data_IF_467461637590
#
_entry.id   IF_467461637590
#
_cell.length_a   1.000
_cell.length_b   1.000
_cell.length_c   1.000
_cell.angle_alpha   90.00
_cell.angle_beta   90.00
_cell.angle_gamma   90.00
#
_symmetry.space_group_name_H-M   'P 1'
#
loop_
_entity.id
_entity.type
_entity.pdbx_description
1 polymer ?
#
# COMPACT_ATOMS: atom_id res chain seq x y z
N UNK A 1 -7.11 30.42 -42.04
CA UNK A 1 -7.53 31.56 -42.07
C UNK A 1 -7.26 32.72 -42.97
N UNK A 2 -8.33 33.78 -43.18
CA UNK A 2 -8.81 34.67 -44.06
C UNK A 2 -7.52 35.70 -43.72
N UNK A 3 -7.18 36.65 -44.57
CA UNK A 3 -6.31 37.72 -44.78
C UNK A 3 -7.15 38.67 -45.67
N UNK A 4 -7.56 39.91 -44.07
CA UNK A 4 -8.83 40.68 -44.59
C UNK A 4 -8.07 42.15 -45.15
N UNK A 5 -6.86 41.98 -45.05
CA UNK A 5 -6.14 43.16 -45.94
C UNK A 5 -5.14 44.24 -44.50
N UNK A 6 -5.43 43.33 -43.65
CA UNK A 6 -5.22 44.11 -42.22
C UNK A 6 -3.97 43.53 -41.56
N UNK A 7 -4.25 42.60 -41.37
CA UNK A 7 -3.27 41.21 -41.18
C UNK A 7 -3.23 39.97 -40.77
N UNK A 8 -2.63 39.06 -40.97
CA UNK A 8 -2.57 37.60 -40.60
C UNK A 8 -3.56 37.81 -39.31
N UNK A 9 -4.88 37.10 -39.52
CA UNK A 9 -5.19 36.21 -38.06
C UNK A 9 -5.21 35.17 -37.84
N UNK A 10 -4.52 34.78 -36.65
CA UNK A 10 -4.23 33.77 -36.15
C UNK A 10 -4.86 33.10 -34.70
N UNK A 11 -5.24 31.82 -34.54
CA UNK A 11 -5.40 31.44 -33.46
C UNK A 11 -4.86 30.88 -31.98
N UNK A 12 -4.89 31.40 -30.71
CA UNK A 12 -4.17 31.00 -29.81
C UNK A 12 -5.23 30.20 -29.20
N UNK A 13 -4.75 28.73 -27.99
CA UNK A 13 -5.29 28.68 -27.33
C UNK A 13 -4.47 28.63 -25.98
N UNK A 14 -5.31 28.80 -24.79
CA UNK A 14 -4.75 28.37 -23.56
C UNK A 14 -5.66 28.22 -22.18
N UNK A 15 -5.04 27.18 -21.24
CA UNK A 15 -5.42 26.92 -20.38
C UNK A 15 -5.65 27.05 -19.77
N UNK A 16 -7.06 27.44 -18.94
CA UNK A 16 -7.54 28.70 -18.06
C UNK A 16 -7.94 28.14 -16.03
N UNK A 17 -8.40 26.92 -16.68
CA UNK A 17 -8.37 26.06 -15.31
C UNK A 17 -8.50 24.36 -15.39
N UNK A 18 -8.02 23.85 -14.73
CA UNK A 18 -8.51 22.39 -14.56
C UNK A 18 -8.41 22.67 -13.14
N UNK A 19 -9.73 21.24 -12.92
CA UNK A 19 -9.68 20.49 -11.51
C UNK A 19 -9.62 19.27 -11.73
N UNK A 20 -8.86 18.56 -10.75
CA UNK A 20 -8.90 17.08 -10.66
C UNK A 20 -9.86 16.52 -9.88
N UNK A 21 -10.01 15.27 -10.48
CA UNK A 21 -11.54 14.75 -9.73
C UNK A 21 -11.18 14.66 -8.40
N UNK A 22 -12.46 15.29 -7.60
CA UNK A 22 -12.39 14.80 -5.75
C UNK A 22 -10.78 13.55 -5.71
N UNK A 23 -10.40 13.55 -4.81
CA UNK A 23 -10.51 12.23 -4.30
C UNK A 23 -11.41 11.77 -3.59
N UNK A 24 -11.14 10.38 -3.89
CA UNK A 24 -12.24 9.65 -2.99
C UNK A 24 -13.14 9.71 -1.96
N UNK A 25 -14.17 9.82 -1.93
CA UNK A 25 -15.10 9.62 -0.83
C UNK A 25 -16.02 10.91 -1.04
N UNK A 26 -16.80 11.60 -2.07
CA UNK A 26 -17.95 11.94 -2.70
C UNK A 26 -18.70 10.95 -3.65
N UNK A 27 -20.08 10.95 -3.74
CA UNK A 27 -20.47 10.28 -5.14
C UNK A 27 -20.66 10.99 -5.74
N UNK A 28 -19.72 11.92 -5.78
CA UNK A 28 -19.32 12.99 -6.95
C UNK A 28 -18.29 12.43 -8.34
N UNK A 29 -19.11 11.61 -8.78
CA UNK A 29 -18.85 11.02 -9.82
C UNK A 29 -16.75 11.74 -10.13
N UNK A 30 -15.79 10.73 -11.12
CA UNK A 30 -14.57 11.24 -11.14
C UNK A 30 -14.49 12.04 -12.09
N UNK A 31 -14.63 13.79 -12.23
CA UNK A 31 -15.15 14.22 -13.14
C UNK A 31 -13.86 15.16 -13.16
N UNK A 32 -12.82 14.79 -13.99
CA UNK A 32 -12.21 16.09 -14.47
C UNK A 32 -12.74 16.92 -15.36
N UNK A 33 -12.56 18.51 -15.05
CA UNK A 33 -13.21 19.25 -15.75
C UNK A 33 -11.71 20.06 -16.55
N UNK A 34 -11.81 20.52 -17.42
CA UNK A 34 -10.52 21.39 -18.43
C UNK A 34 -11.01 22.66 -19.05
N UNK A 35 -10.60 23.50 -19.05
CA UNK A 35 -11.64 24.73 -19.42
C UNK A 35 -10.02 25.16 -20.08
N UNK A 36 -10.56 25.23 -21.68
CA UNK A 36 -10.03 25.95 -22.56
C UNK A 36 -10.41 27.42 -23.10
N UNK A 37 -9.00 28.16 -23.75
CA UNK A 37 -9.82 29.53 -24.12
C UNK A 37 -9.20 29.64 -25.08
N UNK A 38 -10.21 29.41 -26.54
CA UNK A 38 -9.85 29.61 -27.96
C UNK A 38 -9.68 31.10 -27.86
N UNK A 39 -8.60 31.78 -28.44
CA UNK A 39 -8.56 33.48 -28.85
C UNK A 39 -8.06 33.54 -30.46
N UNK A 40 -8.62 34.38 -30.98
CA UNK A 40 -8.64 34.91 -32.69
C UNK A 40 -8.01 36.39 -32.05
N UNK A 41 -6.81 36.85 -32.51
CA UNK A 41 -5.55 37.63 -32.71
C UNK A 41 -5.28 38.16 -34.13
N UNK A 42 -4.95 39.51 -34.56
CA UNK A 42 -3.93 39.56 -35.94
C UNK A 42 -2.73 39.23 -35.16
N UNK A 43 -1.33 38.76 -35.87
CA UNK A 43 -0.43 38.41 -36.18
C UNK A 43 0.50 39.96 -35.74
N UNK A 44 1.01 39.81 -34.56
CA UNK A 44 1.71 40.89 -34.17
C UNK A 44 0.85 41.94 -33.00
N UNK A 45 -0.42 42.08 -33.14
CA UNK A 45 -0.98 42.76 -32.06
C UNK A 45 -0.76 42.20 -30.95
N UNK A 46 -1.29 43.64 -30.01
CA UNK A 46 -0.85 43.41 -28.10
C UNK A 46 -1.76 41.88 -27.83
N UNK A 47 -0.78 41.58 -26.79
CA UNK A 47 -1.76 40.85 -26.16
C UNK A 47 -2.88 40.15 -25.58
N UNK A 48 -3.59 41.94 -25.38
CA UNK A 48 -4.64 41.98 -24.46
C UNK A 48 -5.82 42.22 -26.17
N UNK A 49 -5.65 42.48 -27.13
CA UNK A 49 -6.30 42.75 -28.52
C UNK A 49 -6.86 41.19 -29.07
N UNK A 50 -8.08 40.64 -28.80
CA UNK A 50 -8.36 40.20 -29.04
C UNK A 50 -10.02 40.50 -30.35
N UNK A 51 -9.98 39.29 -31.52
CA UNK A 51 -11.02 39.89 -32.40
C UNK A 51 -11.92 38.62 -31.72
N UNK A 52 -11.93 37.64 -31.14
CA UNK A 52 -12.86 36.53 -30.85
C UNK A 52 -12.58 36.37 -29.59
N UNK A 53 -13.30 35.83 -28.54
CA UNK A 53 -12.66 34.31 -27.79
C UNK A 53 -13.94 33.49 -27.51
N UNK A 54 -13.70 32.00 -27.47
CA UNK A 54 -14.14 31.07 -27.15
C UNK A 54 -13.92 30.30 -25.91
N UNK A 55 -14.99 29.86 -25.09
CA UNK A 55 -14.17 28.85 -24.26
C UNK A 55 -14.95 28.00 -24.31
N UNK A 56 -14.04 26.56 -23.77
CA UNK A 56 -14.42 25.53 -24.22
C UNK A 56 -14.28 24.77 -22.82
N UNK A 57 -15.47 24.17 -22.03
CA UNK A 57 -15.75 23.97 -20.78
C UNK A 57 -15.51 21.61 -21.48
N UNK A 58 -14.66 21.15 -20.72
CA UNK A 58 -15.13 19.50 -21.34
C UNK A 58 -14.44 19.20 -19.66
N UNK A 59 -15.67 17.77 -19.75
CA UNK A 59 -15.49 17.21 -18.34
C UNK A 59 -15.16 15.70 -18.90
N UNK A 60 -14.28 15.06 -18.17
CA UNK A 60 -13.97 13.92 -17.98
C UNK A 60 -14.22 12.95 -17.52
N UNK A 61 -15.74 12.25 -17.11
CA UNK A 61 -16.07 11.06 -16.22
C UNK A 61 -15.16 10.02 -16.31
N UNK A 62 -14.40 10.14 -15.15
CA UNK A 62 -14.05 8.45 -15.13
C UNK A 62 -14.82 7.48 -13.76
N UNK A 63 -15.72 6.52 -14.20
CA UNK A 63 -15.89 5.46 -13.56
C UNK A 63 -15.27 4.46 -13.66
N UNK A 64 -14.80 4.15 -12.32
CA UNK A 64 -14.11 3.02 -11.86
C UNK A 64 -14.86 1.99 -11.39
N UNK A 65 -15.41 0.86 -11.63
CA UNK A 65 -16.31 0.56 -10.98
C UNK A 65 -15.12 -1.33 -10.88
N UNK A 66 -15.38 -2.05 -9.92
CA UNK A 66 -15.16 -3.41 -9.86
C UNK A 66 -16.30 -4.18 -10.12
N UNK A 67 -15.84 -4.87 -10.68
CA UNK A 67 -17.15 -5.92 -11.53
C UNK A 67 -17.16 -7.02 -10.00
N UNK A 68 -18.45 -7.09 -9.74
CA UNK A 68 -18.90 -7.69 -8.43
C UNK A 68 -18.61 -9.13 -8.81
N UNK A 69 -18.35 -9.52 -9.92
CA UNK A 69 -18.27 -11.04 -10.28
C UNK A 69 -17.18 -11.11 -10.19
N UNK A 70 -16.04 -10.15 -10.73
CA UNK A 70 -14.44 -10.47 -10.24
C UNK A 70 -14.05 -9.62 -8.92
N UNK A 71 -14.79 -9.84 -7.78
CA UNK A 71 -14.42 -9.52 -6.81
C UNK A 71 -13.41 -10.49 -6.10
N UNK A 72 -13.27 -11.79 -7.08
CA UNK A 72 -11.59 -12.58 -6.49
C UNK A 72 -10.79 -12.47 -7.27
N UNK A 73 -10.75 -11.31 -8.21
CA UNK A 73 -9.51 -11.10 -8.98
C UNK A 73 -8.33 -9.64 -8.17
N UNK A 74 -8.09 -9.97 -6.75
CA UNK A 74 -7.36 -8.81 -5.93
C UNK A 74 -6.35 -9.60 -5.67
N UNK A 75 -5.55 -9.02 -5.29
CA UNK A 75 -4.08 -9.49 -5.49
C UNK A 75 -3.58 -9.78 -3.72
N UNK A 76 -3.56 -11.02 -3.54
CA UNK A 76 -3.07 -11.28 -2.36
C UNK A 76 -1.76 -10.96 -1.91
N UNK A 77 -0.92 -11.15 -3.22
CA UNK A 77 0.67 -11.37 -3.07
C UNK A 77 1.06 -10.62 -4.43
N UNK A 78 1.93 -9.66 -4.07
CA UNK A 78 2.29 -9.00 -5.32
C UNK A 78 3.77 -8.74 -5.05
N UNK A 79 4.59 -8.96 -5.84
CA UNK A 79 6.53 -8.59 -6.06
C UNK A 79 6.58 -8.15 -7.45
N UNK A 80 7.82 -7.75 -7.60
CA UNK A 80 8.38 -7.91 -8.90
C UNK A 80 9.85 -8.67 -8.50
N UNK A 81 10.41 -9.38 -7.58
CA UNK A 81 11.03 -10.53 -7.41
C UNK A 81 10.79 -11.60 -6.68
N UNK A 82 10.73 -12.48 -6.60
CA UNK A 82 10.18 -13.38 -6.38
C UNK A 82 11.20 -14.64 -5.72
N UNK A 83 10.87 -14.83 -4.32
CA UNK A 83 11.37 -16.32 -4.24
C UNK A 83 10.20 -17.11 -3.22
N UNK A 84 9.50 -17.97 -4.03
CA UNK A 84 8.28 -17.92 -3.91
C UNK A 84 7.92 -18.98 -2.11
N UNK A 85 8.95 -20.22 -2.70
CA UNK A 85 8.87 -21.02 -1.50
C UNK A 85 7.52 -22.03 -1.82
N UNK A 86 7.36 -22.79 -0.97
CA UNK A 86 5.84 -23.39 -0.55
C UNK A 86 4.86 -22.15 -0.24
N UNK A 87 3.87 -22.15 -0.95
CA UNK A 87 2.62 -20.98 -0.66
C UNK A 87 1.79 -21.61 -0.32
N UNK A 88 0.40 -21.63 0.08
CA UNK A 88 -0.98 -21.60 0.31
C UNK A 88 -1.64 -20.50 0.57
N UNK A 89 -3.01 -20.52 -0.64
CA UNK A 89 -3.64 -18.87 -0.46
C UNK A 89 -5.20 -19.46 -0.20
N UNK A 90 -5.73 -19.38 0.75
CA UNK A 90 -6.74 -19.76 1.42
C UNK A 90 -7.72 -18.88 0.85
N UNK A 91 -7.53 -17.95 0.38
CA UNK A 91 -8.29 -16.79 -0.41
C UNK A 91 -8.43 -17.15 -1.55
N UNK A 92 -9.63 -16.37 -2.37
CA UNK A 92 -9.33 -16.59 -4.22
C UNK A 92 -8.51 -15.81 -4.82
N UNK A 93 -7.76 -14.81 -4.09
CA UNK A 93 -6.78 -13.64 -5.01
C UNK A 93 -6.08 -14.14 -5.76
N UNK A 94 -4.97 -13.20 -6.40
CA UNK A 94 -4.10 -13.68 -7.23
C UNK A 94 -2.39 -13.48 -6.46
N UNK A 95 -1.63 -14.01 -7.23
CA UNK A 95 -0.04 -13.58 -7.43
C UNK A 95 0.34 -13.08 -8.29
N UNK A 96 0.09 -11.63 -8.57
CA UNK A 96 0.12 -10.44 -9.56
C UNK A 96 2.24 -10.72 -9.17
N UNK A 97 2.53 -10.65 -10.71
CA UNK A 97 4.20 -10.33 -10.81
C UNK A 97 4.47 -9.54 -11.84
N UNK A 98 5.23 -8.85 -11.29
CA UNK A 98 5.41 -7.02 -11.64
C UNK A 98 6.62 -7.79 -12.88
N UNK A 99 6.48 -8.29 -13.76
CA UNK A 99 7.55 -8.48 -14.58
C UNK A 99 8.03 -7.46 -15.52
N UNK A 100 9.59 -7.87 -15.96
CA UNK A 100 10.57 -6.55 -16.62
C UNK A 100 10.01 -7.21 -18.24
N UNK A 101 10.33 -5.96 -19.17
CA UNK A 101 9.63 -6.36 -20.80
C UNK A 101 10.29 -7.89 -21.33
N UNK A 102 11.26 -7.95 -21.06
CA UNK A 102 12.48 -8.50 -21.48
C UNK A 102 11.92 -10.18 -21.31
N UNK A 103 11.24 -10.27 -19.90
CA UNK A 103 10.77 -11.13 -19.89
C UNK A 103 9.34 -12.00 -20.24
N UNK A 104 9.02 -11.01 -20.90
CA UNK A 104 7.33 -11.02 -21.62
C UNK A 104 7.38 -12.11 -22.59
N UNK A 105 7.76 -12.74 -22.94
CA UNK A 105 8.01 -13.43 -24.25
C UNK A 105 8.17 -15.04 -23.55
N UNK A 106 9.11 -15.23 -22.54
CA UNK A 106 9.29 -16.31 -21.54
C UNK A 106 7.74 -16.29 -20.67
N UNK A 107 7.39 -15.20 -20.40
CA UNK A 107 6.03 -15.41 -19.55
C UNK A 107 4.64 -16.28 -20.33
N UNK A 108 5.17 -15.55 -21.64
CA UNK A 108 3.80 -15.43 -22.57
C UNK A 108 3.42 -17.23 -22.90
N UNK A 109 4.59 -18.05 -23.18
CA UNK A 109 5.00 -19.41 -23.02
C UNK A 109 4.65 -20.09 -22.10
N UNK A 110 5.12 -19.85 -20.89
CA UNK A 110 4.63 -20.16 -19.68
C UNK A 110 3.73 -20.34 -19.11
N UNK A 111 2.66 -19.49 -19.13
CA UNK A 111 1.23 -19.04 -18.93
C UNK A 111 0.06 -20.00 -18.37
N UNK A 112 -0.28 -20.15 -17.12
CA UNK A 112 -0.99 -20.99 -16.74
C UNK A 112 -0.37 -22.67 -16.29
N UNK A 113 1.23 -22.39 -16.31
CA UNK A 113 1.60 -23.88 -16.38
C UNK A 113 2.38 -24.20 -15.11
N UNK A 114 3.03 -25.32 -14.79
CA UNK A 114 4.01 -25.17 -13.71
C UNK A 114 5.10 -24.89 -13.60
N UNK A 115 5.70 -24.16 -15.14
CA UNK A 115 6.70 -23.71 -15.30
C UNK A 115 6.86 -21.95 -14.68
N UNK A 116 5.82 -21.67 -14.39
CA UNK A 116 5.43 -20.15 -14.01
C UNK A 116 5.66 -20.16 -12.49
N UNK A 117 5.70 -21.09 -11.87
CA UNK A 117 5.89 -21.61 -10.59
C UNK A 117 6.89 -21.48 -10.27
N UNK A 118 8.13 -22.63 -11.37
CA UNK A 118 9.11 -22.40 -11.33
C UNK A 118 10.54 -20.77 -11.03
N UNK A 119 9.57 -20.44 -12.13
CA UNK A 119 10.50 -19.48 -12.29
C UNK A 119 10.10 -18.21 -11.14
N UNK A 120 9.02 -18.08 -10.55
CA UNK A 120 9.12 -17.17 -9.15
C UNK A 120 9.77 -17.95 -7.96
N UNK A 121 10.45 -18.67 -8.06
CA UNK A 121 11.39 -19.63 -7.09
C UNK A 121 10.15 -20.86 -6.27
N UNK A 122 9.26 -20.67 -6.76
CA UNK A 122 8.47 -21.90 -6.12
C UNK A 122 9.18 -23.09 -6.44
N UNK A 123 8.43 -24.20 -5.88
CA UNK A 123 8.25 -25.78 -5.63
C UNK A 123 7.04 -26.39 -6.32
N UNK A 124 6.84 -27.08 -7.24
CA UNK A 124 5.51 -27.69 -7.80
C UNK A 124 5.34 -28.36 -7.23
N UNK A 125 5.63 -29.45 -6.34
CA UNK A 125 4.76 -30.78 -5.64
C UNK A 125 4.20 -30.12 -3.98
N UNK A 126 3.95 -28.75 -3.48
CA UNK A 126 4.40 -27.61 -2.48
C UNK A 126 3.47 -26.64 -2.89
N UNK A 127 2.48 -26.44 -4.24
CA UNK A 127 2.45 -25.23 -4.45
C UNK A 127 1.34 -26.01 -5.48
N UNK A 128 0.00 -26.41 -5.33
CA UNK A 128 -0.77 -27.05 -6.11
C UNK A 128 -1.55 -26.03 -6.72
N UNK A 129 -1.92 -25.85 -8.03
CA UNK A 129 -2.79 -24.73 -8.53
C UNK A 129 -2.50 -23.41 -8.30
N UNK A 130 -1.39 -22.85 -8.25
CA UNK A 130 -1.07 -21.80 -7.61
C UNK A 130 -0.49 -21.40 -9.58
N UNK A 131 -0.58 -21.91 -10.38
CA UNK A 131 -0.10 -21.56 -12.06
C UNK A 131 -1.69 -20.73 -12.49
N UNK A 132 -2.60 -21.28 -12.25
CA UNK A 132 -3.57 -20.52 -12.59
C UNK A 132 -3.94 -19.13 -11.74
N UNK A 133 -3.02 -18.68 -10.86
CA UNK A 133 -3.30 -18.12 -10.02
C UNK A 133 -2.01 -16.86 -9.77
N UNK A 134 -1.15 -16.88 -10.70
CA UNK A 134 -0.02 -16.06 -10.94
C UNK A 134 -0.60 -15.38 -12.15
N UNK A 135 -0.84 -14.07 -12.20
CA UNK A 135 -1.23 -13.26 -13.06
C UNK A 135 0.44 -12.47 -13.05
N UNK A 136 0.91 -12.74 -14.28
CA UNK A 136 1.79 -11.69 -14.63
C UNK A 136 1.49 -9.94 -15.22
N UNK A 137 2.63 -9.28 -14.82
CA UNK A 137 2.08 -7.71 -15.58
C UNK A 137 3.57 -7.34 -15.93
N UNK A 138 2.92 -6.72 -16.82
CA UNK A 138 4.59 -6.07 -17.65
C UNK A 138 4.25 -4.58 -17.91
N UNK A 139 5.41 -3.94 -17.38
CA UNK A 139 5.07 -2.12 -17.11
C UNK A 139 4.12 -1.81 -16.27
N UNK A 140 3.82 -2.29 -15.38
CA UNK A 140 2.45 -2.17 -13.98
C UNK A 140 3.53 -1.87 -13.05
N UNK A 141 3.57 -0.77 -12.21
CA UNK A 141 3.57 -0.40 -10.93
C UNK A 141 3.20 -0.27 -9.85
N UNK A 142 3.27 -1.00 -8.52
CA UNK A 142 2.06 -0.98 -7.68
C UNK A 142 1.94 0.50 -7.44
N UNK A 143 0.60 0.00 -6.62
CA UNK A 143 -0.11 1.61 -6.14
C UNK A 143 0.94 2.33 -5.11
N UNK A 144 1.08 2.88 -4.92
CA UNK A 144 1.93 4.20 -4.37
C UNK A 144 1.52 4.04 -2.66
N UNK A 145 2.38 4.65 -1.81
CA UNK A 145 1.75 4.56 -0.67
C UNK A 145 1.25 5.85 -0.09
N UNK A 146 1.52 7.06 -1.43
CA UNK A 146 0.65 7.96 -1.04
C UNK A 146 -1.04 7.91 -0.84
N UNK A 147 -1.65 6.46 -1.41
CA UNK A 147 -2.37 6.04 -1.33
C UNK A 147 -3.31 6.25 0.20
N UNK A 148 -2.21 5.85 1.29
CA UNK A 148 -2.73 6.13 2.47
C UNK A 148 -2.49 7.74 3.01
N UNK A 149 -1.90 8.51 2.17
CA UNK A 149 -0.76 9.91 2.76
C UNK A 149 -1.95 11.10 2.53
N UNK A 150 -3.24 10.84 2.47
CA UNK A 150 -4.20 12.03 2.03
C UNK A 150 -4.85 11.99 3.44
N UNK A 151 -4.81 13.39 3.99
CA UNK A 151 -5.45 14.08 5.41
C UNK A 151 -5.04 13.13 6.72
N UNK A 152 -4.56 12.28 6.70
CA UNK A 152 -3.73 11.05 7.96
C UNK A 152 -3.06 12.30 9.15
N UNK A 153 -3.69 12.12 10.11
CA UNK A 153 -3.19 12.54 11.11
C UNK A 153 -1.55 11.69 11.76
N UNK A 154 -0.42 12.58 11.87
CA UNK A 154 0.89 12.28 12.10
C UNK A 154 1.45 11.91 13.67
N UNK A 155 1.81 11.14 14.13
CA UNK A 155 2.43 10.98 14.84
C UNK A 155 3.55 11.92 15.03
N UNK A 156 3.36 12.51 16.11
CA UNK A 156 4.37 13.65 16.53
C UNK A 156 4.94 13.60 18.42
N UNK A 157 6.27 14.58 18.55
CA UNK A 157 6.34 14.41 19.65
C UNK A 157 5.37 15.27 20.06
N UNK A 158 4.96 14.70 21.79
CA UNK A 158 4.20 15.74 22.22
C UNK A 158 4.46 16.73 22.74
N UNK A 159 3.58 17.76 22.77
CA UNK A 159 4.30 19.52 22.65
C UNK A 159 5.28 20.01 21.70
N UNK A 160 5.02 18.91 20.78
CA UNK A 160 6.35 19.95 19.51
C UNK A 160 5.63 19.06 17.96
N UNK A 161 4.74 20.68 17.56
CA UNK A 161 4.00 19.87 16.91
C UNK A 161 4.57 20.16 14.93
N UNK A 162 5.65 20.51 15.22
CA UNK A 162 6.46 20.02 13.89
C UNK A 162 7.38 18.92 13.19
N UNK A 163 7.46 18.45 14.98
CA UNK A 163 8.51 17.38 14.55
C UNK A 163 7.82 15.65 14.86
N UNK A 164 8.24 14.94 13.76
CA UNK A 164 7.89 13.66 13.96
C UNK A 164 8.66 12.94 15.18
N UNK A 165 7.29 11.77 15.67
CA UNK A 165 7.80 11.08 16.65
C UNK A 165 8.32 9.50 15.63
N UNK A 166 9.42 9.10 15.98
CA UNK A 166 10.47 8.15 15.44
C UNK A 166 10.22 7.02 16.88
N UNK A 167 10.20 5.74 16.21
CA UNK A 167 9.81 4.73 17.47
C UNK A 167 11.17 3.78 16.83
N UNK A 168 11.90 3.59 18.12
CA UNK A 168 12.70 2.21 17.78
C UNK A 168 12.17 1.08 19.32
N UNK A 169 11.71 0.36 18.93
CA UNK A 169 11.13 -1.03 19.46
C UNK A 169 12.23 -2.50 19.37
N UNK A 170 12.90 -2.98 20.94
CA UNK A 170 13.69 -3.70 20.40
C UNK A 170 14.25 -4.56 21.55
N UNK A 171 13.81 -5.96 21.92
CA UNK A 171 13.73 -6.82 23.03
C UNK A 171 15.16 -7.71 22.92
N UNK A 172 15.88 -7.59 21.66
CA UNK A 172 16.92 -8.82 21.07
C UNK A 172 17.99 -8.15 21.51
N UNK A 173 18.25 -6.82 21.75
CA UNK A 173 19.77 -6.21 22.27
C UNK A 173 19.85 -4.90 23.44
N UNK A 174 20.19 -4.37 23.77
CA UNK A 174 20.17 -3.36 24.47
C UNK A 174 20.39 -2.07 24.22
N UNK A 175 19.54 -0.87 23.90
CA UNK A 175 19.80 0.27 23.63
C UNK A 175 21.01 0.99 22.99
N UNK A 176 21.34 1.78 22.38
CA UNK A 176 22.70 2.47 22.58
C UNK A 176 22.28 3.24 24.27
N UNK A 177 23.58 3.53 24.70
CA UNK A 177 23.49 4.37 26.07
C UNK A 177 23.38 5.50 26.19
N UNK A 178 22.42 5.91 26.93
CA UNK A 178 21.64 6.73 26.95
C UNK A 178 20.38 6.47 28.29
N UNK A 179 19.30 7.90 27.83
CA UNK A 179 17.92 7.30 28.60
C UNK A 179 17.06 6.49 28.39
N UNK A 180 17.51 5.53 26.92
CA UNK A 180 16.60 4.67 26.77
C UNK A 180 17.38 3.07 26.78
N UNK A 181 18.70 3.19 27.31
CA UNK A 181 19.09 1.82 27.10
C UNK A 181 18.92 0.51 27.71
N UNK A 182 18.33 0.71 28.96
CA UNK A 182 17.70 -0.47 29.30
C UNK A 182 15.93 -1.06 28.97
N UNK A 183 15.98 -0.22 28.04
CA UNK A 183 13.87 -0.32 27.49
C UNK A 183 14.33 -1.13 26.47
N UNK A 184 12.74 -1.90 26.18
CA UNK A 184 12.11 -2.38 24.91
C UNK A 184 11.58 -1.26 24.01
N UNK A 185 11.13 0.09 24.53
CA UNK A 185 10.48 1.51 23.84
C UNK A 185 11.19 2.38 23.94
N UNK A 186 11.64 3.13 22.93
CA UNK A 186 12.34 4.07 23.03
C UNK A 186 12.13 5.13 21.79
N UNK A 187 11.90 6.40 21.71
CA UNK A 187 11.35 7.44 20.86
C UNK A 187 12.31 8.38 20.32
N UNK A 188 12.70 9.15 19.15
CA UNK A 188 13.52 10.40 19.11
C UNK A 188 12.62 11.08 18.03
N UNK A 189 13.19 12.40 18.16
CA UNK A 189 12.34 13.38 17.15
C UNK A 189 13.11 12.99 15.83
N UNK A 190 12.48 12.83 14.27
CA UNK A 190 12.93 13.27 13.31
C UNK A 190 14.50 13.34 13.23
N UNK A 191 14.47 14.62 13.85
CA UNK A 191 16.02 15.07 13.46
C UNK A 191 17.20 15.03 14.51
N UNK A 192 16.51 14.04 15.50
CA UNK A 192 17.48 13.78 16.51
C UNK A 192 18.33 12.60 16.19
N UNK A 193 19.63 11.99 16.67
CA UNK A 193 20.23 10.89 16.41
C UNK A 193 20.25 10.06 17.75
N UNK A 194 20.03 10.65 18.64
CA UNK A 194 19.40 9.96 19.97
C UNK A 194 18.08 9.57 20.40
N UNK A 195 18.09 8.42 21.32
CA UNK A 195 16.84 8.00 21.86
C UNK A 195 16.66 8.65 22.89
N UNK A 196 15.44 8.64 23.44
CA UNK A 196 14.98 8.55 25.03
C UNK A 196 13.60 7.53 25.19
N UNK A 197 13.19 7.98 26.45
CA UNK A 197 11.88 6.91 26.70
C UNK A 197 10.90 8.13 26.40
N UNK A 198 10.04 7.20 26.05
CA UNK A 198 8.46 8.10 25.77
C UNK A 198 8.49 7.77 27.00
N UNK A 199 7.26 9.32 27.26
CA UNK A 199 6.33 9.58 28.53
C UNK A 199 4.80 9.00 27.96
N UNK A 200 4.27 8.52 28.87
CA UNK A 200 2.94 8.30 28.84
C UNK A 200 2.38 7.00 28.08
N UNK A 201 3.39 5.99 27.98
CA UNK A 201 2.95 4.62 26.85
C UNK A 201 2.99 4.26 27.92
N UNK A 202 1.54 3.19 27.82
CA UNK A 202 1.22 1.69 28.50
C UNK A 202 2.16 0.62 27.89
N UNK A 203 3.00 0.45 28.90
CA UNK A 203 4.42 -0.52 28.81
C UNK A 203 4.46 -1.59 30.09
N UNK A 204 4.17 -2.55 30.42
CA UNK A 204 4.45 -3.18 31.40
C UNK A 204 5.61 -4.39 30.82
N UNK A 205 6.57 -4.44 31.84
CA UNK A 205 7.80 -4.92 31.37
C UNK A 205 8.45 -5.68 32.55
N UNK A 206 9.09 -6.50 32.44
CA UNK A 206 9.71 -7.56 33.08
C UNK A 206 11.23 -8.15 32.36
N UNK A 207 12.17 -8.66 33.22
CA UNK A 207 13.35 -9.49 32.81
C UNK A 207 12.81 -11.02 32.43
N UNK A 208 13.46 -11.41 31.48
CA UNK A 208 13.46 -12.72 31.56
C UNK A 208 14.96 -13.60 31.28
N UNK A 209 15.48 -14.70 31.83
CA UNK A 209 16.39 -15.08 31.50
C UNK A 209 16.45 -16.16 30.31
N UNK A 210 17.64 -15.54 29.08
CA UNK A 210 17.19 -16.35 28.14
C UNK A 210 19.07 -16.83 27.67
N UNK A 211 19.56 -17.98 27.66
CA UNK A 211 20.70 -18.25 26.84
C UNK A 211 21.92 -17.80 28.29
N UNK A 212 21.17 -17.56 29.27
CA UNK A 212 21.88 -17.06 30.46
C UNK A 212 22.12 -15.96 31.04
N UNK A 213 21.91 -15.13 30.01
CA UNK A 213 21.22 -13.42 29.82
C UNK A 213 19.92 -12.90 30.30
N UNK A 214 20.55 -11.74 30.83
CA UNK A 214 18.88 -11.17 31.58
C UNK A 214 19.12 -10.57 29.85
N UNK A 215 17.28 -10.46 29.64
CA UNK A 215 16.94 -10.06 28.81
C UNK A 215 15.56 -8.84 28.81
N UNK A 216 15.27 -8.03 28.78
CA UNK A 216 13.93 -6.69 28.81
C UNK A 216 13.04 -7.76 27.79
N UNK A 217 11.94 -7.76 28.22
CA UNK A 217 10.51 -8.19 27.84
C UNK A 217 9.58 -6.96 28.15
N UNK A 218 8.24 -7.02 26.89
CA UNK A 218 7.65 -6.15 27.22
C UNK A 218 6.36 -6.46 26.23
N UNK A 219 4.93 -5.87 27.05
CA UNK A 219 4.08 -6.36 26.72
C UNK A 219 3.93 -4.09 26.08
N UNK A 220 3.76 -3.73 25.12
CA UNK A 220 3.63 -2.12 24.84
C UNK A 220 2.39 -2.07 24.27
N UNK A 221 1.35 -1.15 24.50
CA UNK A 221 0.32 -0.77 23.99
C UNK A 221 -0.03 0.55 23.18
N UNK A 222 0.16 1.06 22.04
CA UNK A 222 0.41 2.41 22.03
C UNK A 222 -1.12 2.67 21.27
N UNK A 223 -1.57 3.67 22.12
CA UNK A 223 -3.36 4.18 22.48
C UNK A 223 -3.67 4.92 21.68
N UNK A 224 -4.79 4.77 20.83
CA UNK A 224 -5.29 5.85 19.72
C UNK A 224 -4.74 7.63 20.31
N UNK A 225 -5.36 7.32 21.18
CA UNK A 225 -4.83 9.15 22.41
C UNK A 225 -3.42 9.36 22.47
N UNK A 226 -2.58 8.08 22.54
CA UNK A 226 -1.09 8.51 22.36
C UNK A 226 -0.20 8.65 21.10
N UNK A 227 -1.04 7.97 19.94
CA UNK A 227 -0.13 8.04 18.62
C UNK A 227 -1.39 9.11 18.04
N UNK A 228 -1.15 10.15 17.35
CA UNK A 228 -1.91 10.87 16.29
C UNK A 228 -2.92 11.67 16.89
N UNK A 229 -3.18 12.51 18.26
CA UNK A 229 -3.75 12.77 18.68
C UNK A 229 -4.11 14.16 17.70
N UNK A 230 -5.75 14.59 17.64
CA UNK A 230 -6.75 15.29 17.45
C UNK A 230 -7.16 15.58 15.83
N UNK A 231 -6.70 14.77 15.14
CA UNK A 231 -6.79 14.79 13.59
C UNK A 231 -7.22 13.60 13.31
N UNK A 232 -8.52 13.55 12.09
CA UNK A 232 -9.52 12.77 11.76
C UNK A 232 -8.33 12.01 10.72
N UNK A 233 -9.31 10.99 10.30
CA UNK A 233 -8.21 10.28 8.99
C UNK A 233 -7.54 9.06 9.55
N UNK A 234 -6.21 8.86 8.25
CA UNK A 234 -5.59 7.23 9.11
C UNK A 234 -4.45 8.06 9.81
N UNK A 235 -3.82 7.23 10.73
CA UNK A 235 -3.06 7.37 11.94
C UNK A 235 -1.35 7.14 11.39
N UNK A 236 -0.43 7.48 11.03
CA UNK A 236 1.20 7.87 10.55
C UNK A 236 1.77 7.88 11.82
N UNK A 237 2.64 6.52 12.19
CA UNK A 237 3.32 5.90 12.88
C UNK A 237 4.89 6.34 11.93
N UNK A 238 6.20 6.35 12.18
CA UNK A 238 7.40 6.10 11.95
C UNK A 238 8.43 5.47 12.97
N UNK A 239 8.82 4.35 12.14
CA UNK A 239 9.98 3.45 13.36
C UNK A 239 11.07 3.51 12.46
N UNK A 240 12.43 3.11 13.05
CA UNK A 240 13.80 2.50 12.61
C UNK A 240 13.78 1.69 12.59
N UNK A 241 12.97 1.00 13.46
CA UNK A 241 13.21 -0.61 14.22
C UNK A 241 11.77 -1.14 14.50
N UNK A 242 11.91 -2.32 14.33
CA UNK A 242 11.02 -3.19 15.72
C UNK A 242 11.73 -4.48 15.38
N UNK A 243 12.56 -4.83 16.43
CA UNK A 243 13.34 -6.12 16.31
C UNK A 243 12.62 -6.41 17.73
N UNK A 244 11.47 -7.42 17.95
CA UNK A 244 10.46 -8.26 18.99
C UNK A 244 11.46 -10.02 18.32
N UNK A 245 11.53 -10.32 19.73
CA UNK A 245 11.67 -11.78 20.23
C UNK A 245 10.45 -12.75 20.60
N UNK A 246 10.26 -11.85 21.30
CA UNK A 246 9.36 -12.19 22.44
C UNK A 246 8.16 -11.49 23.16
N UNK A 247 8.31 -9.99 22.88
CA UNK A 247 7.85 -8.50 23.55
C UNK A 247 6.41 -8.72 22.40
N UNK A 248 5.63 -8.31 22.75
CA UNK A 248 4.48 -7.23 22.35
C UNK A 248 3.88 -6.05 21.59
N UNK A 249 3.53 -6.24 20.93
CA UNK A 249 3.31 -4.62 20.52
C UNK A 249 1.85 -4.75 20.02
N UNK A 250 0.83 -3.80 20.53
CA UNK A 250 -0.68 -3.86 20.53
C UNK A 250 -0.87 -2.20 20.10
N UNK A 251 -1.48 -1.95 19.02
CA UNK A 251 -1.72 -0.80 18.18
C UNK A 251 -3.18 -0.32 18.16
N UNK A 252 -3.83 0.12 18.99
CA UNK A 252 -5.09 0.25 18.73
C UNK A 252 -5.07 1.26 17.51
N UNK A 253 -6.32 0.40 16.57
CA UNK A 253 -6.76 0.61 14.93
C UNK A 253 -8.18 0.45 14.90
N UNK A 254 -9.06 0.05 16.05
CA UNK A 254 -9.99 -0.11 15.99
C UNK A 254 -11.01 1.16 15.32
N UNK A 255 -10.98 1.92 15.73
CA UNK A 255 -11.71 3.45 15.21
C UNK A 255 -11.00 3.73 13.63
N UNK A 256 -9.86 3.74 13.63
CA UNK A 256 -9.37 3.93 12.12
C UNK A 256 -7.70 3.22 11.93
N UNK A 257 -7.40 3.03 10.20
CA UNK A 257 -5.74 2.41 10.31
C UNK A 257 -4.82 3.37 10.80
N UNK A 258 -4.13 2.69 11.10
CA UNK A 258 -2.82 2.99 11.81
C UNK A 258 -1.54 2.35 10.55
N UNK A 259 -0.88 3.44 10.42
CA UNK A 259 -0.29 2.96 8.91
C UNK A 259 1.59 3.21 9.38
N UNK A 260 2.14 2.06 9.43
CA UNK A 260 3.04 1.55 10.25
C UNK A 260 4.43 2.44 8.85
N UNK A 261 5.29 3.40 8.73
CA UNK A 261 6.01 3.89 8.08
C UNK A 261 7.89 3.27 8.76
N UNK A 262 7.74 2.53 7.85
CA UNK A 262 9.40 2.07 8.03
C UNK A 262 10.42 2.78 7.90
N UNK A 263 11.37 3.65 8.29
CA UNK A 263 12.28 4.55 8.30
C UNK A 263 13.34 3.88 8.25
N UNK A 264 14.69 3.68 6.82
CA UNK A 264 15.87 3.28 6.61
C UNK A 264 16.61 4.24 6.75
N UNK A 265 17.50 3.90 5.67
CA UNK A 265 19.06 4.43 6.24
C UNK A 265 19.04 5.51 6.20
N UNK A 266 18.50 6.31 5.36
CA UNK A 266 18.86 7.51 4.28
C UNK A 266 17.60 8.49 4.99
N UNK A 267 16.76 7.26 5.29
CA UNK A 267 15.23 8.24 6.01
C UNK A 267 15.65 8.71 7.29
N UNK A 268 16.01 7.72 8.18
CA UNK A 268 16.33 7.64 9.82
C UNK A 268 16.71 9.02 10.17
N UNK A 269 17.92 9.76 9.38
CA UNK A 269 19.01 10.57 10.45
C UNK A 269 19.31 11.59 9.57
N UNK A 270 19.60 12.39 9.92
CA UNK A 270 19.86 14.06 9.26
C UNK A 270 21.13 14.34 9.67
N UNK A 271 21.71 13.43 11.27
CA UNK A 271 22.99 13.77 11.55
C UNK A 271 23.82 12.61 12.04
N UNK A 272 25.15 12.61 11.65
CA UNK A 272 26.19 12.12 11.72
C UNK A 272 26.93 10.59 12.86
N UNK A 273 25.10 10.06 13.07
CA UNK A 273 25.25 8.59 13.76
C UNK A 273 25.33 7.41 12.83
N UNK A 274 26.01 6.53 13.02
CA UNK A 274 25.29 4.83 12.20
C UNK A 274 24.03 5.00 12.18
N UNK A 275 23.89 4.71 10.73
CA UNK A 275 22.62 4.75 9.52
C UNK A 275 22.00 3.83 10.70
N UNK A 276 20.37 3.29 11.33
CA UNK A 276 19.92 2.45 11.31
C UNK A 276 19.14 1.30 10.20
N UNK A 277 19.18 0.43 10.08
CA UNK A 277 18.87 -0.19 9.15
C UNK A 277 17.15 -0.47 9.27
N UNK A 278 16.50 -0.14 8.28
CA UNK A 278 15.01 -0.12 8.82
C UNK A 278 14.78 -1.52 8.53
N UNK A 279 14.23 -1.84 10.05
CA UNK A 279 14.01 -3.37 9.71
C UNK A 279 12.93 -3.31 11.23
N UNK A 280 11.35 -4.49 10.64
CA UNK A 280 10.86 -5.00 11.54
C UNK A 280 11.58 -6.84 11.56
N UNK A 281 11.81 -6.86 12.14
CA UNK A 281 12.32 -8.69 12.55
C UNK A 281 11.25 -9.03 13.70
N UNK A 282 10.45 -10.23 13.88
CA UNK A 282 9.97 -10.68 14.65
C UNK A 282 10.18 -12.02 14.94
N UNK A 283 10.21 -12.94 15.62
CA UNK A 283 10.51 -14.14 16.39
C UNK A 283 9.31 -14.61 16.56
N UNK A 284 9.43 -15.99 16.85
CA UNK A 284 8.32 -16.37 16.74
C UNK A 284 7.49 -16.82 18.05
N UNK A 285 7.89 -15.93 18.96
CA UNK A 285 7.36 -15.49 20.60
C UNK A 285 6.86 -14.10 20.65
N UNK A 286 7.08 -13.24 19.07
CA UNK A 286 6.80 -12.04 18.79
C UNK A 286 5.36 -11.89 18.32
N UNK A 287 4.72 -10.47 19.02
CA UNK A 287 3.51 -10.57 18.42
C UNK A 287 3.47 -8.54 17.89
N UNK A 288 3.02 -8.39 16.96
CA UNK A 288 2.48 -6.58 16.50
C UNK A 288 1.24 -7.49 15.94
N UNK A 289 0.26 -6.28 16.62
CA UNK A 289 -1.38 -6.50 15.79
C UNK A 289 -1.74 -5.34 16.16
N UNK A 290 -3.14 -5.30 15.38
CA UNK A 290 -4.04 -4.36 14.99
C UNK A 290 -4.94 -4.59 17.23
N UNK A 291 -5.80 -3.63 17.56
CA UNK A 291 -6.74 -4.11 18.87
C UNK A 291 -6.99 -2.91 18.38
N UNK A 292 -8.88 -3.18 19.22
CA UNK A 292 -10.00 -1.86 19.41
C UNK A 292 -9.25 -1.67 20.70
N UNK A 293 -9.81 -0.44 21.06
CA UNK A 293 -9.56 0.46 22.05
C UNK A 293 -9.72 -0.20 23.74
N UNK A 294 -8.62 -0.33 24.10
CA UNK A 294 -8.36 -1.30 25.05
C UNK A 294 -8.65 -2.62 25.39
N UNK A 295 -8.48 -2.87 24.59
CA UNK A 295 -8.32 -4.25 23.89
C UNK A 295 -6.55 -5.13 24.05
N UNK A 296 -7.03 -6.51 24.23
CA UNK A 296 -5.40 -6.90 24.20
C UNK A 296 -5.46 -8.23 22.94
N UNK A 297 -6.89 -8.38 22.47
CA UNK A 297 -7.02 -9.26 21.59
C UNK A 297 -6.73 -8.61 20.31
N UNK A 298 -6.33 -9.59 19.40
CA UNK A 298 -6.13 -8.78 18.33
C UNK A 298 -7.43 -8.96 17.40
N UNK A 299 -7.67 -7.58 16.68
CA UNK A 299 -8.61 -7.70 16.28
C UNK A 299 -8.91 -8.17 14.41
N UNK A 300 -7.78 -8.60 14.11
CA UNK A 300 -8.26 -9.07 12.77
C UNK A 300 -8.99 -8.45 11.98
N UNK A 301 -8.53 -6.97 11.65
CA UNK A 301 -8.45 -6.02 10.61
C UNK A 301 -7.56 -5.81 9.53
N UNK A 302 -6.94 -6.88 8.91
CA UNK A 302 -5.72 -6.05 8.07
C UNK A 302 -5.87 -4.88 7.42
N UNK A 303 -6.85 -4.32 7.01
CA UNK A 303 -7.05 -3.05 6.47
C UNK A 303 -6.56 -1.84 7.43
N UNK A 304 -6.50 -2.26 9.29
CA UNK A 304 -6.53 -1.40 9.42
C UNK A 304 -5.12 -1.23 10.16
N UNK A 305 -4.59 -2.39 9.81
CA UNK A 305 -2.66 -1.86 10.48
C UNK A 305 -2.26 -2.36 9.27
N UNK A 306 -1.48 -1.36 8.73
CA UNK A 306 -0.79 -0.88 7.05
C UNK A 306 0.79 -0.97 7.72
N UNK A 307 1.53 -1.53 6.90
CA UNK A 307 3.24 -1.87 6.69
C UNK A 307 3.55 -1.25 6.03
N UNK A 308 4.16 0.09 5.86
CA UNK A 308 4.86 0.38 4.45
C UNK A 308 6.45 1.18 4.56
N UNK A 309 6.97 1.36 3.83
CA UNK A 309 8.30 1.72 3.90
C UNK A 309 8.64 3.27 2.95
N UNK A 310 9.48 3.98 3.60
CA UNK A 310 9.70 5.27 3.00
C UNK A 310 11.38 5.03 2.40
N UNK A 311 11.71 3.83 1.54
CA UNK A 311 12.82 3.88 0.79
C UNK A 311 12.52 4.32 -0.44
N UNK A 312 13.15 4.74 -0.89
CA UNK A 312 13.88 6.06 -2.04
C UNK A 312 14.02 4.95 -3.28
N UNK A 313 14.98 3.50 -3.35
CA UNK A 313 15.84 2.72 -4.09
C UNK A 313 14.90 1.23 -3.63
N UNK A 314 14.53 0.78 -4.91
CA UNK A 314 14.36 -0.99 -4.82
C UNK A 314 15.41 -1.46 -4.12
N UNK A 315 15.07 -2.68 -3.62
CA UNK A 315 16.29 -3.79 -2.95
C UNK A 315 16.65 -4.24 -4.15
N UNK A 316 18.20 -4.95 -4.20
CA UNK A 316 18.79 -5.86 -4.86
C UNK A 316 18.18 -7.26 -4.41
N UNK A 317 17.03 -7.75 -5.01
CA UNK A 317 16.67 -8.72 -4.60
C UNK A 317 16.17 -9.30 -2.86
N UNK A 318 16.59 -10.46 -2.70
CA UNK A 318 16.70 -10.99 -1.02
C UNK A 318 17.62 -10.77 -0.47
N UNK A 319 18.69 -10.01 -0.59
CA UNK A 319 19.75 -9.50 -0.04
C UNK A 319 19.90 -8.22 0.73
N UNK A 320 18.72 -7.50 1.00
CA UNK A 320 18.47 -6.51 1.15
C UNK A 320 18.78 -6.56 2.96
N UNK A 321 19.15 -5.74 3.70
CA UNK A 321 19.57 -5.79 4.83
C UNK A 321 18.39 -4.32 6.05
N UNK A 322 18.15 -3.80 4.83
CA UNK A 322 17.37 -2.20 4.47
C UNK A 322 16.02 -2.35 4.44
N UNK A 323 15.26 -1.77 4.67
CA UNK A 323 13.60 -1.69 4.61
C UNK A 323 12.98 -2.75 4.20
N UNK A 324 13.13 -3.91 5.67
CA UNK A 324 13.55 -5.39 5.28
C UNK A 324 11.97 -5.83 6.44
N UNK A 325 11.03 -6.50 6.18
CA UNK A 325 9.96 -6.81 7.53
C UNK A 325 10.61 -8.74 7.53
N UNK A 326 10.52 -9.21 8.58
CA UNK A 326 10.93 -10.74 8.86
C UNK A 326 9.73 -11.44 9.62
N UNK A 327 9.39 -11.97 8.90
CA UNK A 327 8.08 -12.50 9.40
C UNK A 327 8.37 -14.38 10.22
N UNK A 328 8.09 -14.52 11.15
CA UNK A 328 8.02 -16.12 11.75
C UNK A 328 7.32 -16.40 12.86
N UNK A 329 6.21 -17.55 12.33
CA UNK A 329 5.16 -18.01 12.96
C UNK A 329 4.30 -16.98 12.83
N UNK A 330 3.59 -16.65 13.45
CA UNK A 330 1.92 -16.02 13.78
C UNK A 330 1.90 -14.49 14.62
N UNK A 331 3.41 -14.02 14.26
CA UNK A 331 3.73 -12.96 14.80
C UNK A 331 3.42 -11.98 14.13
N UNK A 332 2.92 -11.35 13.47
CA UNK A 332 2.04 -10.83 12.15
C UNK A 332 0.66 -11.33 11.78
N UNK A 333 -0.25 -11.62 12.63
CA UNK A 333 -1.46 -12.58 12.63
C UNK A 333 -2.08 -11.65 11.38
N UNK A 334 -2.59 -10.49 11.39
CA UNK A 334 -3.28 -9.60 10.40
C UNK A 334 -2.83 -8.52 10.15
N UNK A 335 -2.63 -8.20 8.97
CA UNK A 335 -1.97 -6.81 8.38
C UNK A 335 -2.58 -6.66 6.69
N UNK A 336 -1.92 -5.38 6.52
CA UNK A 336 -1.71 -5.09 5.39
C UNK A 336 -0.55 -4.52 4.93
N UNK A 337 0.64 -5.51 4.15
CA UNK A 337 1.92 -5.00 4.14
C UNK A 337 2.46 -4.52 2.35
N UNK A 338 2.61 -2.74 2.90
CA UNK A 338 2.63 -2.15 0.93
C UNK A 338 4.30 -1.49 1.18
N UNK A 339 4.81 -2.42 0.67
CA UNK A 339 6.21 -2.33 0.85
C UNK A 339 6.98 -2.27 -0.75
N UNK A 340 6.43 -1.11 -1.47
CA UNK A 340 7.29 -1.56 -3.08
C UNK A 340 8.61 -1.35 -3.35
N UNK A 341 9.23 -0.83 -2.47
CA UNK A 341 10.90 -0.95 -2.38
C UNK A 341 11.23 -1.02 -1.49
N UNK A 342 10.77 -2.11 -0.13
CA UNK A 342 11.41 -3.25 0.25
C UNK A 342 11.13 -4.57 0.35
N UNK A 343 11.68 -5.12 1.29
CA UNK A 343 11.74 -6.90 1.13
C UNK A 343 10.61 -7.33 1.97
N UNK A 344 10.29 -8.73 1.80
CA UNK A 344 9.30 -9.55 2.97
C UNK A 344 10.06 -10.36 2.89
N UNK A 345 10.42 -10.93 3.67
CA UNK A 345 10.75 -12.31 3.78
C UNK A 345 10.12 -13.02 5.17
N UNK A 346 10.69 -14.35 4.97
CA UNK A 346 10.40 -15.44 6.14
C UNK A 346 11.52 -16.15 6.80
N UNK A 347 11.00 -16.25 8.28
CA UNK A 347 12.62 -16.95 8.99
C UNK A 347 11.79 -17.84 9.74
N UNK A 348 10.52 -18.68 9.12
CA UNK A 348 9.94 -19.83 9.91
C UNK A 348 8.57 -19.89 8.93
N UNK A 349 7.78 -21.15 8.81
CA UNK A 349 6.55 -20.78 8.25
C UNK A 349 5.37 -20.01 8.56
N UNK A 350 5.22 -18.98 8.27
CA UNK A 350 4.11 -18.41 8.59
C UNK A 350 2.79 -17.89 7.79
N UNK A 351 2.15 -16.99 9.11
CA UNK A 351 0.36 -17.16 8.50
C UNK A 351 0.43 -15.50 8.35
N UNK A 352 -0.63 -14.89 7.49
CA UNK A 352 -1.07 -13.84 7.48
C UNK A 352 -2.79 -13.66 6.93
N UNK A 353 -3.40 -13.17 7.82
CA UNK A 353 -4.88 -12.52 7.46
C UNK A 353 -4.18 -11.58 6.78
N UNK A 354 -4.67 -11.32 5.38
CA UNK A 354 -4.09 -9.88 4.94
C UNK A 354 -3.48 -10.00 3.11
N UNK A 355 -2.87 -9.15 3.49
CA UNK A 355 -2.23 -9.05 1.50
C UNK A 355 -0.52 -8.56 1.27
N UNK A 356 0.17 -8.97 0.80
CA UNK A 356 1.54 -8.55 0.66
C UNK A 356 2.15 -7.93 -0.46
N UNK A 357 2.45 -6.62 -0.68
CA UNK A 357 3.01 -6.18 -1.72
C UNK A 357 3.86 -5.29 -1.59
N UNK A 358 4.99 -6.02 -1.73
CA UNK A 358 6.77 -5.64 -1.73
C UNK A 358 7.25 -5.74 -3.05
N UNK A 359 8.60 -4.69 -3.20
CA UNK A 359 9.26 -5.29 -4.51
C UNK A 359 9.90 -6.90 -4.71
N UNK A 360 10.42 -7.51 -3.26
CA UNK A 360 11.17 -8.66 -3.08
C UNK A 360 10.14 -9.21 -2.19
N UNK A 361 9.87 -10.67 -2.43
CA UNK A 361 9.33 -11.45 -1.72
C UNK A 361 10.30 -13.03 -1.64
N UNK A 362 10.72 -12.88 -0.18
CA UNK A 362 11.70 -14.04 -0.28
C UNK A 362 11.12 -15.14 0.93
N UNK A 363 10.75 -16.47 0.83
CA UNK A 363 10.02 -17.15 1.27
C UNK A 363 10.94 -18.32 2.28
N UNK A 364 12.87 -17.88 2.02
CA UNK A 364 13.63 -18.69 2.13
C UNK A 364 13.69 -20.38 2.56
N UNK A 365 12.40 -20.81 1.62
CA UNK A 365 12.10 -22.05 1.92
C UNK A 365 11.07 -22.48 2.72
N UNK A 366 10.57 -21.44 3.50
CA UNK A 366 9.40 -21.58 4.58
C UNK A 366 7.56 -21.28 3.86
N UNK A 367 7.11 -21.96 4.59
CA UNK A 367 5.59 -21.79 3.77
C UNK A 367 4.86 -20.63 4.35
N UNK A 368 4.64 -19.88 3.63
CA UNK A 368 3.48 -18.97 3.76
C UNK A 368 2.41 -19.56 3.03
N UNK A 369 1.12 -19.09 4.60
CA UNK A 369 -0.24 -19.13 4.50
C UNK A 369 -1.10 -17.58 4.45
N UNK A 370 -1.64 -17.55 3.31
CA UNK A 370 -2.34 -16.35 3.23
C UNK A 370 -3.81 -16.42 3.50
N UNK A 371 -4.33 -16.30 4.28
CA UNK A 371 -5.68 -16.30 5.16
C UNK A 371 -6.72 -15.34 4.20
N UNK A 372 -8.08 -15.19 3.90
CA UNK A 372 -8.87 -14.32 3.62
C UNK A 372 -9.15 -13.40 4.67
N UNK A 373 -9.39 -12.14 4.39
CA UNK A 373 -9.78 -11.04 5.23
C UNK A 373 -11.46 -11.26 5.27
N UNK A 374 -11.62 -11.32 6.95
CA UNK A 374 -13.07 -12.09 7.31
C UNK A 374 -14.06 -11.48 6.02
N UNK A 375 -15.14 -12.54 5.96
CA UNK A 375 -16.25 -12.39 4.86
C UNK A 375 -17.29 -12.23 6.12
N UNK A 376 -17.50 -10.67 6.59
CA UNK A 376 -18.43 -9.76 6.81
C UNK A 376 -19.45 -9.31 6.21
N UNK A 377 -20.22 -10.28 5.44
CA UNK A 377 -21.35 -9.96 4.87
C UNK A 377 -21.61 -8.56 3.73
N UNK A 378 -21.86 -9.05 2.58
CA UNK A 378 -22.33 -7.86 1.82
C UNK A 378 -23.72 -8.40 1.37
N UNK A 379 -24.59 -7.53 2.20
CA UNK A 379 -26.20 -8.69 1.68
C UNK A 379 -26.43 -7.68 0.26
N UNK A 380 -26.77 -9.29 -0.38
CA UNK A 380 -27.38 -9.16 -1.71
C UNK A 380 -28.17 -7.65 -1.83
N UNK A 381 -27.37 -6.60 -2.29
CA UNK A 381 -28.12 -5.29 -2.54
C UNK A 381 -29.36 -5.47 -3.38
N UNK A 382 -30.40 -6.70 -3.51
CA UNK A 382 -31.36 -6.33 -4.73
C UNK A 382 -32.31 -4.84 -5.14
N UNK A 383 -31.26 -4.50 -6.00
CA UNK A 383 -31.75 -3.03 -6.57
C UNK A 383 -33.17 -3.39 -7.10
N UNK A 384 -33.93 -3.63 -6.44
CA UNK A 384 -35.11 -2.83 -7.26
C UNK A 384 -35.02 -1.53 -7.20
N UNK A 385 -35.68 -1.30 -8.97
CA UNK A 385 -35.59 0.28 -9.23
C UNK A 385 -37.11 0.66 -8.14
N UNK A 386 -37.02 1.05 -7.28
CA UNK A 386 -38.07 2.58 -6.75
C UNK A 386 -37.59 3.72 -7.07
N UNK A 387 -37.99 4.14 -8.10
CA UNK A 387 -37.94 5.99 -7.95
C UNK A 387 -38.70 6.13 -6.38
N UNK A 388 -38.13 7.05 -5.90
CA UNK A 388 -38.48 8.42 -5.18
C UNK A 388 -38.19 9.38 -4.51
N UNK A 389 -38.31 10.46 -3.83
CA UNK A 389 -37.83 11.49 -3.49
C UNK A 389 -37.31 11.66 -1.98
N UNK A 390 -36.93 12.35 -1.70
CA UNK A 390 -37.07 13.10 -0.24
C UNK A 390 -36.53 12.61 0.34
N UNK A 391 -35.49 13.34 1.40
CA UNK A 391 -35.08 13.66 2.85
C UNK A 391 -34.85 12.23 4.05
N UNK A 392 -33.87 12.75 4.08
CA UNK A 392 -32.98 12.14 5.40
C UNK A 392 -32.95 10.90 6.11
N UNK A 393 -31.45 10.21 5.81
CA UNK A 393 -30.95 9.42 6.34
C UNK A 393 -29.47 9.53 6.40
N UNK A 394 -28.89 10.40 7.13
CA UNK A 394 -26.85 11.36 7.62
C UNK A 394 -26.85 10.48 8.52
N UNK A 395 -26.61 9.47 9.44
CA UNK A 395 -26.17 9.20 10.38
C UNK A 395 -25.17 7.65 10.73
N UNK A 396 -25.18 6.93 9.71
CA UNK A 396 -24.71 5.17 9.58
C UNK A 396 -23.63 4.96 8.84
N UNK A 397 -23.70 5.83 7.77
CA UNK A 397 -22.49 6.28 6.93
C UNK A 397 -20.99 6.28 7.12
N UNK A 398 -20.83 6.18 8.19
CA UNK A 398 -18.97 7.20 8.50
C UNK A 398 -18.23 5.78 8.90
N UNK A 399 -18.79 4.55 9.00
CA UNK A 399 -17.91 3.50 9.30
C UNK A 399 -17.21 2.67 8.07
N UNK A 400 -17.50 3.09 7.28
CA UNK A 400 -17.57 1.86 5.50
C UNK A 400 -16.29 2.54 4.87
N UNK A 401 -15.78 3.53 5.41
CA UNK A 401 -14.69 4.41 4.18
C UNK A 401 -13.55 3.75 3.78
N UNK A 402 -12.82 2.97 4.85
CA UNK A 402 -11.21 3.32 4.57
C UNK A 402 -11.61 1.44 4.10
N UNK A 403 -12.27 0.62 4.51
CA UNK A 403 -12.46 -1.00 3.90
C UNK A 403 -12.83 -0.65 2.43
N UNK A 404 -13.50 0.06 2.05
CA UNK A 404 -13.89 0.60 1.11
C UNK A 404 -12.55 1.08 0.11
N UNK A 405 -12.05 1.72 0.50
CA UNK A 405 -10.63 2.47 0.18
C UNK A 405 -10.05 2.16 -0.49
N UNK A 406 -9.30 1.05 0.44
CA UNK A 406 -8.76 0.69 -0.15
C UNK A 406 -9.05 -0.92 -0.73
N UNK A 407 -10.30 -1.68 -0.84
CA UNK A 407 -10.30 -2.35 -1.93
C UNK A 407 -11.09 -1.89 -3.78
N UNK A 408 -11.51 -0.62 -3.41
CA UNK A 408 -11.47 0.01 -4.58
C UNK A 408 -10.24 0.94 -5.18
N UNK A 409 -8.98 1.08 -4.47
CA UNK A 409 -7.69 1.69 -4.97
C UNK A 409 -7.10 0.54 -5.60
N UNK A 410 -7.19 -0.67 -5.05
CA UNK A 410 -6.60 -2.31 -5.57
C UNK A 410 -7.61 -2.39 -7.06
N UNK A 411 -8.50 -2.50 -6.72
CA UNK A 411 -9.54 -3.06 -8.16
C UNK A 411 -9.60 -1.57 -9.33
N UNK A 412 -10.03 -0.74 -9.03
CA UNK A 412 -9.76 0.64 -9.97
C UNK A 412 -8.17 0.49 -10.33
N UNK A 413 -7.59 0.07 -9.71
CA UNK A 413 -5.94 0.18 -10.29
C UNK A 413 -6.19 -0.98 -11.38
N UNK A 414 -6.71 -2.18 -11.39
CA UNK A 414 -6.33 -3.09 -12.18
C UNK A 414 -7.32 -2.67 -13.08
N UNK A 415 -8.31 -2.75 -13.08
CA UNK A 415 -9.42 -1.96 -14.41
C UNK A 415 -9.30 -1.04 -15.07
N UNK A 416 -8.29 -0.13 -15.08
CA UNK A 416 -8.24 1.27 -15.33
C UNK A 416 -7.53 1.07 -16.69
N UNK A 417 -7.75 -0.20 -17.87
CA UNK A 417 -7.46 -0.90 -19.40
C UNK A 417 -8.56 -1.66 -19.80
N UNK A 418 -9.34 -1.83 -19.60
CA UNK A 418 -10.27 -2.55 -20.29
C UNK A 418 -11.22 -2.04 -20.82
N UNK A 419 -10.81 -1.22 -21.42
CA UNK A 419 -12.09 -0.17 -22.42
C UNK A 419 -11.72 -0.24 -23.69
N UNK A 420 -12.36 -2.01 -24.07
CA UNK A 420 -12.59 -2.46 -25.65
C UNK A 420 -14.06 -2.96 -25.48
N UNK A 421 -15.51 -2.47 -25.86
CA UNK A 421 -16.26 -3.92 -25.53
C UNK A 421 -16.15 -4.79 -26.73
N UNK A 422 -16.79 -6.05 -25.92
CA UNK A 422 -17.69 -6.97 -26.91
C UNK A 422 -16.46 -8.41 -27.22
N UNK A 423 -16.25 -9.44 -26.30
CA UNK A 423 -16.35 -10.47 -26.23
C UNK A 423 -16.91 -11.21 -24.73
N UNK A 424 -17.73 -11.40 -25.05
CA UNK A 424 -18.41 -12.49 -23.76
C UNK A 424 -18.18 -13.74 -24.01
N UNK A 425 -17.97 -14.78 -23.38
CA UNK A 425 -18.18 -16.66 -23.19
C UNK A 425 -17.27 -17.01 -23.74
N UNK A 426 -16.11 -16.65 -24.02
CA UNK A 426 -14.36 -17.99 -24.39
C UNK A 426 -13.34 -17.30 -23.65
N UNK A 427 -13.17 -16.46 -21.86
CA UNK A 427 -12.59 -16.10 -22.10
C UNK A 427 -11.63 -16.18 -20.75
N UNK A 428 -12.73 -17.25 -20.09
CA UNK A 428 -12.21 -17.84 -18.61
C UNK A 428 -11.05 -18.73 -18.45
N UNK A 429 -10.17 -18.80 -19.39
CA UNK A 429 -8.64 -19.79 -19.11
C UNK A 429 -7.43 -18.75 -19.58
N UNK A 430 -7.15 -17.81 -20.12
CA UNK A 430 -6.09 -17.23 -20.55
C UNK A 430 -5.74 -15.65 -20.41
N UNK A 431 -6.42 -15.01 -19.14
CA UNK A 431 -5.72 -14.09 -18.10
C UNK A 431 -4.17 -13.79 -18.42
N UNK A 432 -3.41 -14.43 -18.45
CA UNK A 432 -2.20 -14.54 -18.75
C UNK A 432 -1.32 -14.67 -20.08
N UNK A 433 -2.06 -14.90 -20.87
CA UNK A 433 -2.55 -14.80 -22.74
C UNK A 433 -2.48 -13.41 -22.96
N UNK A 434 -3.54 -12.85 -22.93
CA UNK A 434 -4.44 -11.82 -22.83
C UNK A 434 -3.26 -10.43 -22.48
N UNK A 435 -3.06 -10.61 -21.37
CA UNK A 435 -2.67 -9.41 -20.71
C UNK A 435 -0.69 -9.16 -21.47
N UNK A 436 -0.32 -10.08 -21.72
CA UNK A 436 0.79 -10.40 -22.94
C UNK A 436 1.09 -10.25 -24.07
N UNK A 437 0.13 -10.38 -25.14
CA UNK A 437 -0.73 -9.78 -26.02
C UNK A 437 -0.50 -8.25 -26.16
N UNK A 438 -0.93 -7.72 -25.67
CA UNK A 438 -1.55 -6.56 -25.58
C UNK A 438 0.07 -5.86 -25.18
N UNK A 439 1.02 -6.43 -24.14
CA UNK A 439 2.14 -5.91 -24.02
C UNK A 439 3.57 -5.62 -25.38
N UNK A 440 3.03 -7.11 -26.05
CA UNK A 440 3.78 -7.61 -27.78
C UNK A 440 3.19 -6.05 -28.84
N UNK A 441 2.05 -6.10 -28.60
CA UNK A 441 1.57 -4.78 -29.81
C UNK A 441 2.36 -3.29 -29.64
N UNK A 442 2.34 -3.12 -28.11
CA UNK A 442 2.81 -1.79 -27.65
C UNK A 442 4.58 -1.36 -27.89
N UNK A 443 5.08 -2.93 -28.09
CA UNK A 443 6.33 -2.89 -28.71
C UNK A 443 6.68 -2.32 -29.98
N UNK A 444 6.00 -2.75 -30.31
CA UNK A 444 5.91 -2.85 -32.46
C UNK A 444 5.74 -1.17 -32.66
N UNK A 445 4.86 -0.46 -31.91
CA UNK A 445 5.04 0.52 -32.50
C UNK A 445 5.69 1.46 -31.85
N UNK A 446 6.83 1.51 -31.34
CA UNK A 446 8.42 2.36 -30.90
C UNK A 446 9.64 1.84 -31.15
N UNK A 447 8.92 1.07 -32.90
CA UNK A 447 10.63 0.75 -33.89
C UNK A 447 10.30 2.00 -34.48
#
# INVERSE_FOLDING_TARGET
MRDDGISKIETFYRLRGYSSPGTSGSTDSGEAKFIIEGLVRRKGADPKSYLARSRLERSLYIQSWVDINRSKDWAALAASYYELGPLQLNNPGLIIWHADQDQATAIRRDCNSSSMIDRLGGKRGTSDNLASRIWPIVNQKQPPSSIFKTDGAKDRIPGQSSDLRVWKIDDTNLNPRGNCWWRVLCQRDSRASSYTRPSNIDSRRWWRRVNNRWQPTATIRLKEKDICTGSKGDCHIYVDQINLNRSQLLIENGSRPVVVHLLGSAQGQTTGQASTTGTISLGANALICGVDVNSTTCNDKPERLIITTEATQAPVRCNSTDHRLVLNGNSLPSAWVLMRKGTVALANNSELNGVIWTHSFCSNNHRLVLKRAVEDYVPEATFKRQAFSGTGVERDLQAMDAKQHAEYAVLAWINSRDSDENTSSLQEHNFCANTMAEAHEQGLHLG
#
